data_IF_175047055254
#
_entry.id   IF_175047055254
#
_cell.length_a   1.000
_cell.length_b   1.000
_cell.length_c   1.000
_cell.angle_alpha   90.00
_cell.angle_beta   90.00
_cell.angle_gamma   90.00
#
_symmetry.space_group_name_H-M   'P 1'
#
loop_
_entity.id
_entity.type
_entity.pdbx_description
1 polymer ?
#
# COMPACT_ATOMS: atom_id res chain seq x y z
N UNK A 1 9.22 -36.75 -25.76
CA UNK A 1 10.59 -36.81 -24.87
C UNK A 1 11.85 -37.57 -26.39
N UNK A 2 12.74 -36.94 -26.31
CA UNK A 2 13.98 -37.06 -27.42
C UNK A 2 14.51 -38.26 -26.90
N UNK A 3 15.16 -39.49 -27.41
CA UNK A 3 15.52 -40.27 -27.07
C UNK A 3 16.80 -40.72 -26.62
N UNK A 4 17.58 -39.21 -27.50
CA UNK A 4 18.93 -38.67 -26.81
C UNK A 4 18.86 -38.35 -25.51
N UNK A 5 17.90 -37.85 -24.33
CA UNK A 5 17.32 -37.02 -23.56
C UNK A 5 17.09 -38.39 -22.12
N UNK A 6 16.68 -39.54 -22.93
CA UNK A 6 16.47 -40.60 -21.76
C UNK A 6 17.69 -41.12 -20.82
N UNK A 7 18.36 -40.63 -21.50
CA UNK A 7 20.08 -41.05 -20.08
C UNK A 7 21.49 -39.72 -20.37
N UNK A 8 21.25 -38.69 -19.61
CA UNK A 8 22.38 -37.91 -19.77
C UNK A 8 23.31 -38.40 -19.22
N UNK A 9 24.76 -37.59 -19.01
CA UNK A 9 26.07 -38.31 -18.50
C UNK A 9 26.69 -37.01 -17.88
N UNK A 10 26.77 -36.99 -16.44
CA UNK A 10 27.59 -36.05 -15.79
C UNK A 10 28.84 -36.57 -15.09
N UNK A 11 30.01 -35.45 -15.38
CA UNK A 11 31.07 -35.85 -14.96
C UNK A 11 31.12 -35.93 -13.42
N UNK A 12 31.97 -36.79 -12.28
CA UNK A 12 32.09 -36.50 -11.14
C UNK A 12 32.17 -35.06 -10.38
N UNK A 13 32.55 -33.99 -11.17
CA UNK A 13 33.05 -32.48 -10.55
C UNK A 13 31.96 -32.03 -11.03
N UNK A 14 31.39 -32.32 -12.03
CA UNK A 14 29.84 -31.32 -12.41
C UNK A 14 28.59 -32.15 -11.71
N UNK A 15 28.93 -33.17 -11.09
CA UNK A 15 27.83 -33.79 -10.06
C UNK A 15 27.95 -33.27 -8.94
N UNK A 16 29.47 -33.11 -8.07
CA UNK A 16 29.67 -32.46 -7.17
C UNK A 16 29.03 -30.98 -7.01
N UNK A 17 29.81 -30.26 -7.92
CA UNK A 17 29.20 -28.92 -8.08
C UNK A 17 27.82 -28.41 -7.81
N UNK A 18 26.77 -29.05 -8.46
CA UNK A 18 25.35 -28.96 -8.04
C UNK A 18 25.11 -29.74 -7.30
N UNK A 19 25.08 -30.78 -6.43
CA UNK A 19 25.01 -30.83 -4.99
C UNK A 19 25.69 -30.08 -3.81
N UNK A 20 27.23 -29.30 -3.77
CA UNK A 20 27.59 -28.42 -3.09
C UNK A 20 26.74 -27.03 -3.10
N UNK A 21 26.23 -26.42 -4.62
CA UNK A 21 25.75 -25.61 -4.48
C UNK A 21 24.38 -25.72 -3.96
N UNK A 22 23.43 -26.52 -4.27
CA UNK A 22 22.14 -27.19 -3.68
C UNK A 22 22.37 -27.04 -1.90
N UNK A 23 23.34 -27.96 -1.93
CA UNK A 23 23.33 -28.11 -0.15
C UNK A 23 23.60 -26.74 0.65
N UNK A 24 24.26 -25.46 -0.09
CA UNK A 24 24.63 -24.58 0.38
C UNK A 24 22.89 -23.26 0.49
N UNK A 25 22.41 -24.07 -0.15
CA UNK A 25 21.05 -23.28 -0.68
C UNK A 25 20.13 -23.64 0.48
N UNK A 26 19.86 -24.67 0.34
CA UNK A 26 19.01 -25.17 1.20
C UNK A 26 19.46 -25.19 2.93
N UNK A 27 20.79 -25.95 3.31
CA UNK A 27 21.23 -25.49 4.54
C UNK A 27 20.89 -24.01 4.71
N UNK A 28 21.34 -22.84 4.10
CA UNK A 28 21.17 -21.21 4.19
C UNK A 28 19.78 -21.02 4.73
N UNK A 29 18.99 -21.71 4.08
CA UNK A 29 17.43 -20.98 4.20
C UNK A 29 16.99 -21.65 5.26
N UNK A 30 16.97 -23.20 5.37
CA UNK A 30 17.26 -24.40 6.80
C UNK A 30 17.28 -23.10 8.01
N UNK A 31 18.69 -22.64 7.65
CA UNK A 31 19.34 -22.11 9.63
C UNK A 31 18.72 -20.52 9.66
N UNK A 32 18.38 -19.89 8.52
CA UNK A 32 18.11 -18.45 8.56
C UNK A 32 16.61 -18.89 8.97
N UNK A 33 15.80 -19.43 8.36
CA UNK A 33 14.36 -20.01 9.12
C UNK A 33 14.00 -20.35 10.47
N UNK A 34 14.93 -21.55 11.11
CA UNK A 34 15.08 -21.80 12.21
C UNK A 34 15.72 -20.81 13.45
N UNK A 35 17.06 -19.74 13.32
CA UNK A 35 16.94 -18.19 13.78
C UNK A 35 16.21 -17.63 14.00
N UNK A 36 14.65 -17.47 13.00
CA UNK A 36 13.51 -16.56 12.88
C UNK A 36 12.54 -17.09 13.94
N UNK A 37 12.14 -18.29 13.61
CA UNK A 37 11.24 -18.95 14.08
C UNK A 37 11.46 -19.06 15.86
N UNK A 38 12.42 -19.33 15.99
CA UNK A 38 12.90 -19.14 17.54
C UNK A 38 11.99 -18.60 18.62
N UNK A 39 11.02 -18.63 19.55
CA UNK A 39 10.02 -17.93 20.26
C UNK A 39 10.83 -17.22 21.27
N UNK A 40 12.31 -17.33 21.69
CA UNK A 40 12.68 -16.44 22.95
C UNK A 40 13.33 -15.49 22.54
N UNK A 41 13.08 -15.30 20.65
CA UNK A 41 13.52 -13.52 20.21
C UNK A 41 12.30 -12.91 19.77
N UNK A 42 12.13 -11.78 19.95
CA UNK A 42 11.39 -10.96 19.25
C UNK A 42 11.31 -10.60 18.19
N UNK A 43 11.33 -11.27 17.18
CA UNK A 43 11.30 -11.26 15.78
C UNK A 43 10.20 -11.24 14.83
N UNK A 44 10.21 -10.60 14.16
CA UNK A 44 9.03 -10.43 13.29
C UNK A 44 9.40 -11.18 12.05
N UNK A 45 8.41 -11.46 11.40
CA UNK A 45 7.83 -12.40 9.45
C UNK A 45 9.03 -11.44 8.93
N UNK A 46 8.73 -9.88 9.01
CA UNK A 46 9.55 -8.87 7.94
C UNK A 46 10.98 -9.07 7.78
N UNK A 47 11.51 -9.21 9.30
CA UNK A 47 12.88 -9.66 9.54
C UNK A 47 13.64 -10.94 8.85
N UNK A 48 12.85 -11.77 8.73
CA UNK A 48 13.60 -13.06 7.94
C UNK A 48 13.04 -12.88 6.58
N UNK A 49 11.95 -12.08 6.15
CA UNK A 49 12.09 -12.09 4.87
C UNK A 49 13.10 -11.28 4.09
N UNK A 50 13.22 -9.90 5.35
CA UNK A 50 14.67 -9.31 4.92
C UNK A 50 16.22 -10.62 4.74
N UNK A 51 16.12 -11.00 5.76
CA UNK A 51 17.01 -11.93 5.74
C UNK A 51 17.28 -12.76 4.90
N UNK A 52 16.33 -13.52 4.15
CA UNK A 52 16.17 -14.47 3.17
C UNK A 52 16.73 -13.39 1.50
N UNK A 53 16.20 -12.34 1.51
CA UNK A 53 16.18 -11.59 0.15
C UNK A 53 18.01 -11.17 0.24
N UNK A 54 18.52 -10.68 1.40
CA UNK A 54 19.45 -10.48 1.39
C UNK A 54 20.42 -11.38 1.13
N UNK A 55 20.18 -12.68 1.58
CA UNK A 55 21.00 -13.85 1.42
C UNK A 55 20.56 -14.08 0.18
N UNK A 56 19.72 -13.85 -0.34
CA UNK A 56 19.65 -14.22 -1.86
C UNK A 56 20.27 -13.84 -3.03
N UNK A 57 20.53 -11.97 -2.72
CA UNK A 57 21.27 -11.18 -3.37
C UNK A 57 22.71 -11.36 -2.87
N UNK A 58 23.24 -11.16 -1.79
CA UNK A 58 24.90 -11.42 -1.51
C UNK A 58 24.96 -12.57 -1.99
N UNK A 59 24.66 -13.75 -1.77
CA UNK A 59 25.24 -14.99 -2.06
C UNK A 59 25.37 -15.09 -3.75
N UNK A 60 24.13 -14.10 -4.23
CA UNK A 60 24.18 -14.53 -6.12
C UNK A 60 23.24 -15.73 -6.48
N UNK A 61 22.64 -16.27 -5.45
CA UNK A 61 21.93 -17.45 -5.59
C UNK A 61 21.12 -17.47 -7.01
N UNK A 62 20.52 -16.60 -7.49
CA UNK A 62 20.29 -16.45 -8.66
C UNK A 62 21.03 -16.87 -9.92
N UNK A 63 22.53 -15.73 -9.98
CA UNK A 63 22.94 -16.65 -10.79
C UNK A 63 23.80 -17.71 -10.96
N UNK A 64 23.78 -18.37 -9.66
CA UNK A 64 24.50 -19.35 -9.31
C UNK A 64 23.38 -20.63 -9.96
N UNK A 65 22.04 -20.52 -9.60
CA UNK A 65 20.97 -21.57 -9.95
C UNK A 65 21.24 -21.86 -11.56
N UNK A 66 21.06 -20.40 -12.18
CA UNK A 66 21.45 -20.32 -13.84
C UNK A 66 22.57 -21.05 -13.87
N UNK A 67 23.82 -21.08 -13.81
CA UNK A 67 24.41 -21.97 -14.09
C UNK A 67 24.80 -23.22 -13.75
N UNK A 68 23.94 -24.02 -12.87
CA UNK A 68 23.37 -25.24 -12.59
C UNK A 68 22.83 -25.53 -13.64
N UNK A 69 21.72 -24.72 -14.40
CA UNK A 69 20.65 -25.26 -15.00
C UNK A 69 21.16 -24.98 -16.25
N UNK A 70 22.06 -23.79 -16.81
CA UNK A 70 23.09 -24.01 -17.77
C UNK A 70 23.90 -25.39 -17.99
N UNK A 71 24.48 -25.82 -17.33
CA UNK A 71 25.41 -27.10 -16.75
C UNK A 71 24.50 -28.31 -17.04
N UNK A 72 22.64 -28.07 -17.06
CA UNK A 72 22.25 -29.82 -16.82
C UNK A 72 21.50 -29.76 -18.40
N UNK A 73 21.29 -28.07 -18.79
CA UNK A 73 20.76 -28.34 -20.23
C UNK A 73 21.66 -28.33 -21.39
N UNK A 74 22.91 -28.07 -21.02
CA UNK A 74 24.29 -27.99 -22.02
C UNK A 74 24.76 -29.99 -22.39
N UNK A 75 23.76 -30.63 -21.20
CA UNK A 75 23.53 -32.64 -21.71
C UNK A 75 22.72 -33.34 -22.29
N UNK A 76 21.89 -32.12 -22.27
CA UNK A 76 20.54 -32.62 -23.23
C UNK A 76 20.61 -32.19 -24.53
N UNK A 77 19.78 -32.64 -25.62
CA UNK A 77 19.59 -32.10 -26.46
C UNK A 77 18.18 -31.17 -26.62
N UNK A 78 18.41 -30.07 -27.54
CA UNK A 78 17.50 -29.13 -27.08
C UNK A 78 17.05 -28.94 -28.40
N UNK A 79 17.31 -29.90 -29.72
CA UNK A 79 16.48 -29.77 -30.87
C UNK A 79 14.98 -29.48 -30.40
N UNK A 80 14.40 -28.82 -31.05
CA UNK A 80 12.74 -28.85 -31.16
C UNK A 80 12.19 -29.79 -31.92
N UNK A 81 11.37 -30.53 -30.53
CA UNK A 81 10.24 -31.15 -31.27
C UNK A 81 9.22 -31.16 -32.33
N UNK A 82 7.79 -31.48 -32.64
CA UNK A 82 6.74 -31.18 -34.20
C UNK A 82 5.94 -30.07 -32.84
N UNK A 83 5.77 -29.88 -31.72
CA UNK A 83 5.22 -28.98 -31.33
C UNK A 83 6.08 -27.73 -30.66
N UNK A 84 7.12 -27.96 -31.39
CA UNK A 84 8.35 -26.26 -31.41
C UNK A 84 8.58 -26.58 -29.95
N UNK A 85 8.90 -26.92 -29.12
CA UNK A 85 9.65 -26.75 -27.88
C UNK A 85 10.67 -28.09 -27.72
N UNK A 86 11.52 -28.03 -27.12
CA UNK A 86 12.16 -28.93 -26.36
C UNK A 86 11.95 -29.10 -25.32
N UNK A 87 12.67 -30.81 -24.95
CA UNK A 87 12.02 -31.49 -23.72
C UNK A 87 12.43 -30.91 -22.60
N UNK A 88 13.12 -29.96 -22.23
CA UNK A 88 13.24 -28.66 -20.98
C UNK A 88 12.24 -27.86 -21.04
N UNK A 89 11.91 -27.17 -22.29
CA UNK A 89 10.72 -26.19 -21.89
C UNK A 89 9.77 -26.64 -22.15
N UNK A 90 9.45 -28.42 -22.66
CA UNK A 90 7.88 -29.08 -22.30
C UNK A 90 8.01 -29.48 -20.83
N UNK A 91 9.31 -30.02 -20.37
CA UNK A 91 9.23 -30.11 -18.57
C UNK A 91 8.56 -28.85 -18.00
N UNK A 92 9.42 -27.59 -18.04
CA UNK A 92 9.05 -26.71 -17.32
C UNK A 92 7.85 -25.56 -17.71
N UNK A 93 6.90 -26.17 -18.32
CA UNK A 93 5.69 -25.57 -19.15
C UNK A 93 4.39 -25.63 -17.73
N UNK A 94 4.71 -26.69 -16.47
CA UNK A 94 3.87 -26.67 -15.70
C UNK A 94 4.41 -26.01 -14.46
N UNK A 95 5.75 -25.27 -14.76
CA UNK A 95 6.20 -23.99 -13.75
C UNK A 95 5.60 -23.23 -13.38
N UNK A 96 4.99 -23.12 -12.39
CA UNK A 96 4.31 -21.39 -11.93
C UNK A 96 5.71 -20.59 -12.13
N UNK A 97 5.87 -19.50 -12.27
CA UNK A 97 7.02 -18.24 -12.74
C UNK A 97 6.19 -17.51 -11.51
N UNK A 98 7.09 -16.81 -10.91
CA UNK A 98 6.76 -15.48 -10.49
C UNK A 98 6.44 -14.30 -11.40
N UNK A 99 5.57 -13.79 -11.89
CA UNK A 99 5.29 -12.84 -12.50
C UNK A 99 4.82 -11.39 -11.97
N UNK A 100 5.12 -9.91 -12.22
CA UNK A 100 4.16 -9.49 -11.17
C UNK A 100 3.18 -9.49 -10.93
N UNK A 101 2.13 -9.10 -10.00
CA UNK A 101 0.74 -9.55 -9.81
C UNK A 101 0.73 -8.43 -10.63
N UNK A 102 -0.36 -8.49 -12.23
CA UNK A 102 -1.18 -7.65 -12.78
C UNK A 102 -2.01 -7.50 -11.61
N UNK A 103 -2.80 -6.45 -11.09
CA UNK A 103 -3.15 -6.29 -10.52
C UNK A 103 -4.70 -6.65 -10.34
N UNK A 104 -4.42 -7.65 -9.39
CA UNK A 104 -5.60 -8.38 -9.56
C UNK A 104 -6.64 -7.45 -9.18
N UNK A 105 -7.43 -6.48 -9.81
CA UNK A 105 -8.47 -5.50 -9.21
C UNK A 105 -9.36 -6.81 -8.97
N UNK A 106 -9.60 -6.71 -7.68
CA UNK A 106 -10.64 -7.04 -6.79
C UNK A 106 -11.97 -6.71 -6.95
N UNK A 107 -12.27 -6.62 -8.32
CA UNK A 107 -13.78 -6.02 -8.72
C UNK A 107 -14.76 -7.34 -8.37
N UNK A 108 -15.15 -7.36 -7.48
CA UNK A 108 -16.05 -7.75 -6.79
C UNK A 108 -17.10 -7.00 -7.05
N UNK A 109 -18.09 -7.18 -8.16
CA UNK A 109 -19.38 -5.75 -8.34
C UNK A 109 -20.11 -5.23 -7.46
N UNK A 110 -19.71 -6.56 -6.29
CA UNK A 110 -21.12 -5.82 -4.90
C UNK A 110 -20.26 -5.38 -4.45
N UNK A 111 -18.87 -4.97 -4.52
CA UNK A 111 -18.15 -3.87 -3.71
C UNK A 111 -18.07 -2.48 -4.27
N UNK A 112 -17.44 -2.54 -5.48
CA UNK A 112 -18.05 -1.49 -6.49
C UNK A 112 -19.05 -0.71 -6.17
N UNK A 113 -20.07 -1.54 -5.97
CA UNK A 113 -21.48 -0.84 -6.06
C UNK A 113 -21.61 -0.38 -4.78
N UNK A 114 -21.09 -0.63 -3.61
CA UNK A 114 -20.98 -0.31 -2.17
C UNK A 114 -19.95 0.87 -2.48
N UNK A 115 -19.12 0.87 -2.71
CA UNK A 115 -18.08 1.81 -2.64
C UNK A 115 -18.69 3.07 -3.73
N UNK A 116 -19.39 3.04 -4.98
CA UNK A 116 -20.22 4.04 -5.95
C UNK A 116 -21.25 4.64 -4.38
N UNK A 117 -21.79 3.83 -3.93
CA UNK A 117 -23.17 4.42 -3.22
C UNK A 117 -23.25 5.08 -1.96
N UNK A 118 -22.11 4.49 -1.52
CA UNK A 118 -21.35 5.87 0.12
C UNK A 118 -19.72 6.49 -0.19
N UNK A 119 -20.23 6.66 -1.27
CA UNK A 119 -19.37 8.01 -1.82
C UNK A 119 -19.61 8.99 -1.30
N UNK A 120 -20.95 9.32 -1.76
CA UNK A 120 -21.94 10.85 -1.63
C UNK A 120 -22.35 10.70 0.51
N UNK A 121 -22.29 9.85 1.39
CA UNK A 121 -21.71 9.68 2.32
C UNK A 121 -20.97 10.19 3.05
N UNK A 122 -19.34 9.47 2.52
CA UNK A 122 -18.51 10.13 2.80
C UNK A 122 -18.48 11.58 2.50
N UNK A 123 -18.74 11.95 1.22
CA UNK A 123 -18.36 13.37 0.97
C UNK A 123 -19.34 14.38 1.75
N UNK A 124 -20.46 14.08 2.24
CA UNK A 124 -21.45 14.76 3.39
C UNK A 124 -20.49 14.35 4.69
N UNK A 125 -20.49 13.55 5.24
CA UNK A 125 -19.17 13.35 6.43
C UNK A 125 -18.15 14.52 6.33
N UNK A 126 -17.43 14.35 5.58
CA UNK A 126 -15.80 15.24 5.24
C UNK A 126 -16.42 16.80 5.20
N UNK A 127 -17.24 17.13 4.46
CA UNK A 127 -18.17 18.63 5.06
C UNK A 127 -18.49 19.19 5.82
N UNK A 128 -19.60 18.24 6.49
CA UNK A 128 -20.04 18.30 8.01
C UNK A 128 -18.96 18.36 8.87
N UNK A 129 -17.62 17.98 9.08
CA UNK A 129 -16.41 18.11 9.85
C UNK A 129 -15.82 19.31 9.61
N UNK A 130 -15.65 19.63 8.18
CA UNK A 130 -14.92 20.73 8.06
C UNK A 130 -15.45 22.32 8.20
N UNK A 131 -17.00 22.05 7.91
CA UNK A 131 -17.87 23.27 8.30
C UNK A 131 -17.93 23.44 9.77
N UNK A 132 -18.21 22.41 10.86
CA UNK A 132 -17.84 22.80 11.94
C UNK A 132 -16.70 23.16 12.47
N UNK A 133 -15.43 22.62 11.80
CA UNK A 133 -14.28 23.59 13.01
C UNK A 133 -13.88 24.44 11.85
N UNK A 134 -14.20 24.84 10.92
CA UNK A 134 -13.91 26.14 9.93
C UNK A 134 -14.86 27.17 10.92
N UNK A 135 -16.14 27.15 11.01
CA UNK A 135 -16.98 27.99 12.18
C UNK A 135 -16.37 28.78 13.39
N UNK A 136 -15.91 26.89 13.62
CA UNK A 136 -15.56 27.18 15.20
C UNK A 136 -13.90 28.18 14.91
N UNK A 137 -13.07 28.30 14.30
CA UNK A 137 -11.90 29.02 14.33
C UNK A 137 -12.30 30.41 13.62
N UNK A 138 -13.59 30.42 12.50
CA UNK A 138 -13.49 31.40 12.39
C UNK A 138 -14.18 32.84 13.20
N UNK A 139 -15.32 31.98 14.63
CA UNK A 139 -15.64 32.97 15.86
C UNK A 139 -14.50 33.09 16.42
N UNK A 140 -13.18 32.14 16.49
CA UNK A 140 -11.91 32.41 17.00
C UNK A 140 -11.26 33.53 16.36
N UNK A 141 -11.55 34.66 14.92
CA UNK A 141 -10.54 34.77 14.33
C UNK A 141 -9.26 34.40 13.52
N UNK A 142 -9.21 33.25 13.74
CA UNK A 142 -8.06 32.55 13.32
C UNK A 142 -8.52 32.10 11.41
N UNK A 143 -7.61 31.93 10.53
CA UNK A 143 -7.92 31.76 9.28
C UNK A 143 -6.86 30.15 8.93
N UNK A 144 -7.81 29.68 8.68
CA UNK A 144 -7.24 27.64 8.19
C UNK A 144 -6.93 28.29 7.08
N UNK A 145 -5.35 27.36 6.74
CA UNK A 145 -4.63 27.13 5.56
C UNK A 145 -4.14 25.91 5.09
N UNK A 146 -4.69 24.78 6.30
CA UNK A 146 -4.79 23.66 5.92
C UNK A 146 -5.77 22.30 6.44
N UNK A 147 -6.19 21.69 6.32
CA UNK A 147 -7.67 20.05 6.36
C UNK A 147 -7.04 19.18 5.94
N UNK A 148 -6.75 18.73 6.80
CA UNK A 148 -5.85 17.14 6.49
C UNK A 148 -7.46 16.15 7.11
N UNK A 149 -7.39 14.52 6.76
CA UNK A 149 -7.98 13.66 7.28
C UNK A 149 -6.72 12.44 7.94
N UNK A 150 -6.54 12.49 8.57
CA UNK A 150 -5.55 11.19 9.58
C UNK A 150 -6.24 10.02 9.31
N UNK A 151 -5.66 8.89 8.61
CA UNK A 151 -6.34 7.74 7.97
C UNK A 151 -5.53 6.92 9.51
N UNK A 152 -6.18 5.73 9.79
CA UNK A 152 -5.18 4.62 10.04
C UNK A 152 -5.04 3.39 9.12
N UNK A 153 -3.74 2.98 9.26
CA UNK A 153 -3.06 2.04 8.27
C UNK A 153 -3.95 1.41 7.21
N UNK A 154 -5.16 0.94 7.07
CA UNK A 154 -5.88 0.23 7.25
C UNK A 154 -6.83 1.02 6.17
N UNK A 155 -7.01 2.23 6.26
CA UNK A 155 -7.83 3.06 5.93
C UNK A 155 -8.92 3.00 6.21
N UNK A 156 -9.71 2.33 7.36
CA UNK A 156 -10.90 2.31 7.99
C UNK A 156 -11.48 3.35 8.83
N UNK A 157 -10.25 3.63 9.21
CA UNK A 157 -10.88 5.05 10.59
C UNK A 157 -10.31 6.25 9.75
N UNK A 158 -10.85 7.50 9.89
CA UNK A 158 -10.47 8.76 10.10
C UNK A 158 -10.83 10.20 11.32
N UNK A 159 -10.01 10.79 11.03
CA UNK A 159 -10.08 11.91 11.84
C UNK A 159 -10.22 13.23 11.22
N UNK A 160 -10.72 14.08 10.96
CA UNK A 160 -10.11 15.26 10.67
C UNK A 160 -9.57 16.19 11.60
N UNK A 161 -8.69 17.12 10.97
CA UNK A 161 -7.63 18.35 11.73
C UNK A 161 -7.43 19.24 10.73
N UNK A 162 -7.44 20.36 11.23
CA UNK A 162 -7.01 21.71 11.02
C UNK A 162 -6.37 22.57 11.16
N UNK A 163 -5.48 23.36 10.34
CA UNK A 163 -4.08 24.47 11.20
C UNK A 163 -4.04 25.60 10.79
N UNK A 164 -4.49 26.60 11.10
CA UNK A 164 -4.61 27.90 11.42
C UNK A 164 -3.22 28.67 11.28
N UNK A 165 -2.90 30.08 10.73
CA UNK A 165 -1.77 30.46 10.91
C UNK A 165 -1.38 31.21 12.59
N UNK A 166 -1.95 30.85 13.27
CA UNK A 166 -1.99 31.13 14.72
C UNK A 166 -1.57 29.99 15.46
N UNK A 167 -2.20 28.88 15.30
CA UNK A 167 -2.08 27.28 15.67
C UNK A 167 -0.40 27.26 15.37
N UNK A 168 0.18 27.55 14.29
CA UNK A 168 1.65 27.35 14.11
C UNK A 168 2.46 27.53 14.16
N UNK A 169 2.49 29.03 15.21
CA UNK A 169 3.12 29.80 15.47
C UNK A 169 3.27 29.55 16.98
N UNK A 170 1.79 29.11 18.05
CA UNK A 170 1.68 28.76 18.77
C UNK A 170 2.06 27.08 20.05
N UNK A 171 1.60 26.15 18.72
CA UNK A 171 1.57 24.76 18.90
C UNK A 171 1.82 23.89 18.57
N UNK A 172 2.39 24.18 16.86
CA UNK A 172 3.24 22.89 15.95
C UNK A 172 4.66 23.38 16.34
N UNK A 173 4.91 24.61 16.98
CA UNK A 173 6.75 24.38 17.15
C UNK A 173 7.06 24.85 15.29
N UNK A 174 6.23 25.67 14.72
CA UNK A 174 6.68 25.82 13.04
C UNK A 174 6.82 24.63 12.45
N UNK A 175 6.36 23.38 12.87
CA UNK A 175 5.96 22.17 11.74
C UNK A 175 4.69 22.42 11.40
N UNK A 176 4.63 22.57 10.08
CA UNK A 176 3.44 23.43 9.53
C UNK A 176 2.90 22.15 8.77
N UNK A 177 3.10 21.24 8.15
CA UNK A 177 2.67 19.79 7.28
C UNK A 177 2.72 18.71 8.05
N UNK A 178 3.23 18.54 9.59
CA UNK A 178 2.91 17.84 9.97
C UNK A 178 1.47 17.26 10.98
N UNK A 179 0.78 16.76 10.08
CA UNK A 179 -1.35 16.92 10.36
C UNK A 179 -1.46 15.99 11.95
N UNK A 180 -0.61 15.48 11.87
CA UNK A 180 -0.63 14.25 13.48
C UNK A 180 -0.22 15.27 14.90
N UNK A 181 0.12 16.61 14.43
CA UNK A 181 0.80 17.11 15.66
C UNK A 181 -0.57 18.49 15.58
N UNK A 182 -1.22 18.59 14.71
CA UNK A 182 -2.30 19.60 14.55
C UNK A 182 -2.95 19.27 15.65
N UNK A 183 -3.56 20.47 16.29
CA UNK A 183 -4.42 20.22 17.90
C UNK A 183 -5.75 20.76 17.60
N UNK A 184 -6.36 21.22 16.55
CA UNK A 184 -8.01 21.77 16.22
C UNK A 184 -8.57 20.33 15.55
N UNK A 185 -9.22 19.56 16.03
CA UNK A 185 -9.72 17.94 16.07
C UNK A 185 -11.25 18.00 16.01
N UNK A 186 -11.97 17.29 15.78
CA UNK A 186 -13.43 17.18 16.13
C UNK A 186 -13.73 16.44 16.87
N UNK A 187 -14.78 16.11 17.61
CA UNK A 187 -15.05 15.13 18.80
C UNK A 187 -16.10 14.03 17.93
N UNK A 188 -16.42 13.12 19.01
CA UNK A 188 -17.39 12.22 17.68
C UNK A 188 -18.90 12.63 18.02
N UNK A 189 -18.60 13.75 19.53
CA UNK A 189 -20.18 14.62 19.74
C UNK A 189 -20.46 15.75 19.13
N UNK A 190 -18.95 16.50 18.19
CA UNK A 190 -19.31 17.89 17.73
C UNK A 190 -20.36 17.78 16.48
N UNK A 191 -20.19 16.47 15.72
CA UNK A 191 -21.15 16.45 14.81
C UNK A 191 -22.01 15.48 14.08
N UNK A 192 -23.29 15.62 14.01
CA UNK A 192 -24.45 15.07 14.22
C UNK A 192 -24.26 14.19 12.59
N UNK A 193 -23.55 14.08 11.59
CA UNK A 193 -23.14 13.37 11.10
C UNK A 193 -22.06 13.49 10.09
N UNK A 194 -20.70 12.75 11.02
CA UNK A 194 -19.07 13.01 10.82
C UNK A 194 -18.18 11.71 10.64
N UNK A 195 -16.92 12.14 10.23
CA UNK A 195 -16.60 10.77 10.29
C UNK A 195 -16.47 9.58 10.46
N UNK A 196 -16.75 9.84 12.25
CA UNK A 196 -17.00 8.59 12.93
C UNK A 196 -18.40 7.80 12.54
N UNK A 197 -19.22 8.46 12.28
CA UNK A 197 -20.72 8.02 11.66
C UNK A 197 -20.42 7.14 10.55
N UNK A 198 -19.37 7.53 9.25
CA UNK A 198 -19.07 7.05 8.12
C UNK A 198 -18.16 5.69 8.74
N UNK A 199 -16.99 5.98 9.36
CA UNK A 199 -16.06 4.75 9.81
C UNK A 199 -17.24 3.75 10.41
N UNK A 200 -18.15 3.90 11.42
CA UNK A 200 -18.96 2.89 11.85
C UNK A 200 -19.36 1.93 10.46
N UNK A 201 -20.04 2.57 9.29
CA UNK A 201 -20.65 1.89 8.23
C UNK A 201 -19.39 1.38 7.07
N UNK A 202 -18.58 2.05 7.47
CA UNK A 202 -17.33 1.06 6.66
C UNK A 202 -16.59 0.28 7.17
N UNK A 203 -16.65 -0.35 8.77
CA UNK A 203 -16.56 -0.97 9.58
C UNK A 203 -17.85 -2.11 9.51
N UNK A 204 -18.74 -2.17 9.69
CA UNK A 204 -19.63 -2.88 9.28
C UNK A 204 -19.88 -3.29 8.02
N UNK A 205 -19.40 -2.63 6.72
CA UNK A 205 -19.22 -3.79 5.45
C UNK A 205 -17.66 -4.37 5.66
N UNK A 206 -16.81 -3.95 6.03
CA UNK A 206 -15.11 -4.64 6.27
C UNK A 206 -15.83 -6.17 6.97
N UNK A 207 -16.37 -6.17 8.40
CA UNK A 207 -16.58 -7.19 8.94
C UNK A 207 -17.59 -8.26 8.47
N UNK A 208 -18.48 -7.56 7.68
CA UNK A 208 -19.21 -8.54 6.37
C UNK A 208 -18.85 -9.11 5.55
N UNK A 209 -18.14 -8.62 4.67
CA UNK A 209 -17.49 -8.61 3.43
C UNK A 209 -16.15 -9.03 3.40
N UNK A 210 -15.58 -8.52 4.00
CA UNK A 210 -13.61 -8.24 4.09
C UNK A 210 -13.42 -9.28 5.09
N UNK A 211 -13.27 -9.38 6.33
CA UNK A 211 -13.26 -10.46 7.33
C UNK A 211 -13.63 -11.67 7.55
N UNK A 212 -14.23 -12.11 6.82
CA UNK A 212 -14.33 -13.62 6.52
C UNK A 212 -13.63 -14.18 4.80
N UNK A 213 -12.48 -13.49 4.28
CA UNK A 213 -12.04 -13.47 3.49
C UNK A 213 -10.23 -13.82 3.71
N UNK A 214 -10.57 -13.70 4.80
CA UNK A 214 -8.72 -13.43 5.40
C UNK A 214 -8.87 -15.03 5.51
N UNK A 215 -9.81 -16.34 6.31
CA UNK A 215 -9.10 -17.41 6.49
C UNK A 215 -8.75 -18.46 4.97
N UNK A 216 -8.64 -17.39 3.79
CA UNK A 216 -8.47 -17.78 2.46
C UNK A 216 -7.30 -17.50 2.32
N UNK A 217 -6.27 -16.51 2.78
CA UNK A 217 -5.23 -15.83 2.14
C UNK A 217 -5.22 -14.71 1.31
N UNK A 218 -6.34 -13.88 1.81
CA UNK A 218 -7.41 -12.44 1.04
C UNK A 218 -5.87 -11.82 0.97
N UNK A 219 -5.53 -10.95 0.40
CA UNK A 219 -4.93 -9.96 0.22
C UNK A 219 -4.85 -9.19 0.34
N UNK A 220 -4.71 -7.70 1.58
CA UNK A 220 -5.30 -7.08 1.99
C UNK A 220 -5.09 -5.72 1.91
N UNK A 221 -3.77 -5.79 0.51
CA UNK A 221 -3.54 -3.87 0.22
C UNK A 221 -4.28 -3.76 -1.23
N UNK A 222 -5.28 -4.37 -1.88
CA UNK A 222 -6.45 -3.89 -2.79
C UNK A 222 -7.60 -3.19 -2.37
N UNK A 223 -8.01 -3.99 -1.04
CA UNK A 223 -8.68 -3.28 -0.15
C UNK A 223 -8.84 -1.95 0.54
N UNK A 224 -7.69 -2.30 1.08
CA UNK A 224 -6.58 -0.39 1.20
C UNK A 224 -6.57 0.52 0.50
N UNK A 225 -6.17 0.13 -0.76
CA UNK A 225 -5.99 0.59 -1.94
C UNK A 225 -7.58 1.58 -2.43
N UNK A 226 -8.65 0.66 -2.20
CA UNK A 226 -9.73 0.65 -2.37
C UNK A 226 -10.47 2.07 -1.55
N UNK A 227 -10.15 1.53 -0.14
CA UNK A 227 -10.23 2.37 0.98
C UNK A 227 -9.93 3.80 0.66
N UNK A 228 -8.87 4.19 0.50
CA UNK A 228 -7.86 5.15 0.14
C UNK A 228 -8.45 5.92 -1.13
N UNK A 229 -8.89 5.61 -1.90
CA UNK A 229 -9.64 5.92 -3.43
C UNK A 229 -10.91 7.14 -3.16
N UNK A 230 -11.08 5.54 -2.39
CA UNK A 230 -12.81 6.53 -1.78
C UNK A 230 -12.84 7.58 -0.97
N UNK A 231 -11.79 7.51 0.13
CA UNK A 231 -11.57 8.69 0.85
C UNK A 231 -10.83 9.74 0.13
N UNK A 232 -10.14 9.63 -0.81
CA UNK A 232 -9.99 10.72 -1.66
C UNK A 232 -10.42 11.11 -2.76
N UNK A 233 -11.19 10.39 -3.22
CA UNK A 233 -12.19 11.12 -4.53
C UNK A 233 -13.37 12.12 -3.17
N UNK A 234 -14.16 11.20 -2.23
CA UNK A 234 -14.66 11.60 -1.39
C UNK A 234 -14.17 13.32 -0.86
N UNK A 235 -13.14 13.94 -0.76
CA UNK A 235 -12.52 14.76 -0.13
C UNK A 235 -12.28 15.75 -1.26
N UNK A 236 -11.97 15.15 -2.08
CA UNK A 236 -11.78 16.09 -3.38
C UNK A 236 -13.39 16.67 -3.85
N UNK A 237 -14.32 15.93 -4.09
CA UNK A 237 -15.61 16.39 -3.90
C UNK A 237 -16.24 17.04 -3.47
N UNK A 238 -15.66 16.83 -2.14
CA UNK A 238 -16.07 17.94 -0.56
C UNK A 238 -15.49 19.05 -1.30
N UNK A 239 -14.43 19.47 -1.25
CA UNK A 239 -13.27 20.58 -1.35
C UNK A 239 -13.96 20.92 -2.59
N UNK A 240 -14.41 20.83 -3.65
CA UNK A 240 -14.98 21.25 -4.76
C UNK A 240 -16.07 21.90 -4.11
N UNK A 241 -17.47 21.40 -3.08
CA UNK A 241 -18.43 22.05 -2.77
C UNK A 241 -18.34 22.64 -2.01
N UNK A 242 -16.96 22.92 -1.39
CA UNK A 242 -16.01 24.14 -0.10
C UNK A 242 -16.50 24.90 -1.06
N UNK A 243 -15.12 25.08 -2.24
CA UNK A 243 -14.80 26.19 -3.15
C UNK A 243 -16.04 26.76 -3.56
N UNK A 244 -17.15 26.04 -4.16
CA UNK A 244 -18.75 26.45 -4.56
C UNK A 244 -18.95 27.49 -3.21
N UNK A 245 -19.29 26.77 -2.09
CA UNK A 245 -19.46 27.48 -0.86
C UNK A 245 -18.94 28.34 -0.63
N UNK A 246 -17.41 28.53 -0.24
CA UNK A 246 -16.92 29.44 0.48
C UNK A 246 -16.18 30.48 -0.15
N UNK A 247 -16.12 29.90 -1.68
CA UNK A 247 -15.04 30.30 -2.72
C UNK A 247 -13.65 30.27 -2.41
N UNK A 248 -12.97 31.49 -3.02
CA UNK A 248 -11.54 31.75 -2.95
C UNK A 248 -10.55 31.37 -1.76
N UNK A 249 -11.14 31.86 -0.71
CA UNK A 249 -10.57 31.38 0.75
C UNK A 249 -10.53 29.99 0.87
N UNK A 250 -11.42 28.75 0.58
CA UNK A 250 -11.03 27.55 0.31
C UNK A 250 -10.61 27.36 -0.32
N UNK A 251 -10.14 27.88 -1.52
CA UNK A 251 -9.52 27.28 -2.46
C UNK A 251 -7.96 27.89 -2.42
N UNK A 252 -7.52 28.12 -1.68
CA UNK A 252 -6.06 28.47 -1.59
C UNK A 252 -5.98 27.80 0.04
N UNK A 253 -6.38 26.62 0.20
CA UNK A 253 -6.00 26.22 1.36
C UNK A 253 -5.82 24.72 1.25
N UNK A 254 -4.55 23.88 1.59
CA UNK A 254 -4.40 22.51 1.56
C UNK A 254 -5.33 21.80 2.15
N UNK A 255 -6.04 20.85 0.97
CA UNK A 255 -6.58 19.58 1.57
C UNK A 255 -5.87 18.59 1.50
N UNK A 256 -5.28 17.34 2.23
CA UNK A 256 -5.12 16.27 2.16
C UNK A 256 -5.11 15.07 2.68
N UNK A 257 -4.82 13.71 2.96
CA UNK A 257 -5.22 12.68 3.41
C UNK A 257 -3.75 12.30 4.09
N UNK A 258 -3.41 11.89 5.35
CA UNK A 258 -1.95 11.76 5.83
C UNK A 258 -2.20 10.24 6.04
N UNK A 259 -1.35 9.25 6.72
CA UNK A 259 -1.37 8.02 7.13
C UNK A 259 0.15 7.82 7.63
N UNK A 260 0.25 8.04 9.04
CA UNK A 260 1.48 8.01 9.81
C UNK A 260 2.62 6.98 9.09
N UNK A 261 3.79 8.11 8.70
CA UNK A 261 4.67 6.88 8.06
C UNK A 261 4.71 6.82 6.36
N UNK A 262 3.70 6.86 5.79
CA UNK A 262 3.39 6.86 4.62
C UNK A 262 3.35 8.47 4.04
N UNK A 263 3.97 8.82 3.41
CA UNK A 263 4.64 10.53 2.91
C UNK A 263 3.94 10.70 1.52
N UNK A 264 3.91 9.11 0.90
CA UNK A 264 3.32 9.20 -0.70
C UNK A 264 2.02 9.55 -0.22
N UNK A 265 1.15 8.77 0.51
CA UNK A 265 0.03 9.29 0.89
C UNK A 265 -0.72 10.79 0.42
N UNK A 266 0.14 11.51 1.67
CA UNK A 266 -0.06 12.57 1.74
C UNK A 266 0.50 13.73 0.16
N UNK A 267 1.56 13.10 -0.42
CA UNK A 267 1.86 14.26 -1.58
C UNK A 267 0.91 13.28 -3.24
N UNK A 268 0.31 12.45 -3.13
CA UNK A 268 -0.67 11.70 -4.25
C UNK A 268 -1.65 12.54 -3.86
N UNK A 269 -2.25 12.59 -2.56
CA UNK A 269 -3.98 12.62 -2.15
C UNK A 269 -4.10 14.41 -2.36
N UNK A 270 -2.41 14.95 -2.01
CA UNK A 270 -2.79 16.72 -2.16
C UNK A 270 -2.50 17.17 -4.02
N UNK A 271 -2.12 16.28 -4.02
CA UNK A 271 -2.19 16.66 -5.69
C UNK A 271 -3.65 16.09 -6.35
N UNK A 272 -4.20 15.53 -6.15
CA UNK A 272 -5.11 14.81 -6.74
C UNK A 272 -6.41 15.40 -6.29
N UNK A 273 -6.50 16.10 -4.85
CA UNK A 273 -7.78 16.86 -4.56
C UNK A 273 -7.70 18.26 -4.64
N UNK A 274 -6.05 18.85 -4.62
CA UNK A 274 -6.68 20.23 -5.23
C UNK A 274 -6.11 20.84 -6.25
N UNK A 275 -6.21 22.01 -6.55
CA UNK A 275 -5.20 23.09 -7.55
C UNK A 275 -3.68 22.88 -7.31
N UNK A 276 -2.97 22.43 -8.02
CA UNK A 276 -1.44 22.37 -7.78
C UNK A 276 -1.14 23.45 -7.81
N UNK A 277 -1.28 24.91 -7.98
CA UNK A 277 -0.63 26.00 -8.61
C UNK A 277 -0.57 26.94 -6.92
N UNK A 278 -2.00 26.54 -5.98
CA UNK A 278 -2.27 27.16 -5.07
C UNK A 278 -0.85 27.49 -3.81
N UNK A 279 -0.56 28.87 -3.58
CA UNK A 279 0.94 28.76 -2.68
C UNK A 279 0.86 27.92 -1.57
N UNK A 280 -0.56 27.52 -0.61
CA UNK A 280 -0.54 26.03 -0.08
C UNK A 280 -0.30 25.17 -0.23
N UNK A 281 -0.54 24.31 -1.68
CA UNK A 281 -0.23 23.51 -2.07
C UNK A 281 1.42 23.27 -2.23
N UNK A 282 1.46 24.01 -3.27
CA UNK A 282 2.93 24.27 -3.18
C UNK A 282 4.17 24.25 -1.87
N UNK A 283 3.74 24.54 -1.11
CA UNK A 283 4.75 24.44 0.29
C UNK A 283 4.26 23.21 0.94
N UNK A 284 3.18 22.79 0.68
CA UNK A 284 2.86 21.02 1.07
C UNK A 284 3.58 20.35 0.46
N UNK A 285 3.98 20.50 -0.65
CA UNK A 285 4.29 19.75 -1.72
C UNK A 285 5.95 19.79 -1.77
N UNK A 286 6.43 20.57 -1.09
CA UNK A 286 7.65 20.46 -1.22
C UNK A 286 8.48 20.45 0.11
N UNK A 287 7.70 20.58 1.18
CA UNK A 287 7.64 19.79 2.36
C UNK A 287 8.14 17.91 2.43
N UNK A 288 6.99 17.98 1.80
CA UNK A 288 7.31 15.95 1.44
C UNK A 288 8.17 15.31 0.94
#
# INVERSE_FOLDING_TARGET
MNPKNKEIKLTGTEALKIIASLDQFVRSLDKIRTYHSDPRKDKTQEEQHRAIATYISEQKVGAELALLQGLLSAKMDLSLGEDGLDDVARACQANTYWSPKKQATTQNPAFDAWYDAHLIDLKTAIINEFEYLYHFLQKKKQQVYGFALILDSDCLTAYAAVSTQQSLKKLHKNCEWIAEEWCYVSDEEDVVYGLSNFADTLIDFYDAQIVPLFQKGFDYEPIQQKNLALFTEAMKEAKSALVDKYGGEVEAMAFFLTIPGEPKVTHNSALAINNPNTKKVKELLEFI
#
